data_IF_503617828708
#
_entry.id   IF_503617828708
#
_cell.length_a   1.000
_cell.length_b   1.000
_cell.length_c   1.000
_cell.angle_alpha   90.00
_cell.angle_beta   90.00
_cell.angle_gamma   90.00
#
_symmetry.space_group_name_H-M   'P 1'
#
loop_
_entity.id
_entity.type
_entity.pdbx_description
1 polymer ?
#
# COMPACT_ATOMS: atom_id res chain seq x y z
N UNK A 1 -35.93 -9.27 14.56
CA UNK A 1 -34.83 -8.88 14.12
C UNK A 1 -33.39 -9.81 13.59
N UNK A 2 -33.22 -10.56 12.59
CA UNK A 2 -32.38 -11.27 12.19
C UNK A 2 -30.81 -10.29 12.12
N UNK A 3 -30.24 -10.19 13.04
CA UNK A 3 -28.87 -10.24 13.20
C UNK A 3 -27.86 -11.53 12.48
N UNK A 4 -27.77 -11.28 11.09
CA UNK A 4 -27.04 -11.39 10.13
C UNK A 4 -26.22 -11.33 10.70
N UNK A 5 -24.76 -11.83 10.99
CA UNK A 5 -23.79 -11.17 10.81
C UNK A 5 -23.34 -11.26 9.55
N UNK A 6 -23.34 -9.87 9.00
CA UNK A 6 -22.65 -9.85 7.69
C UNK A 6 -21.63 -10.67 7.37
N UNK A 7 -21.06 -11.56 6.93
CA UNK A 7 -19.50 -12.28 6.70
C UNK A 7 -18.59 -11.33 5.90
N UNK A 8 -17.94 -11.16 6.64
CA UNK A 8 -16.61 -10.14 6.17
C UNK A 8 -15.90 -10.91 5.83
N UNK A 9 -15.45 -11.03 3.92
CA UNK A 9 -14.53 -11.62 3.57
C UNK A 9 -13.62 -11.08 3.19
N UNK A 10 -12.39 -11.41 3.33
CA UNK A 10 -11.22 -11.09 2.14
C UNK A 10 -10.68 -12.10 1.40
N UNK A 11 -9.65 -12.15 0.13
CA UNK A 11 -9.01 -12.08 -0.17
C UNK A 11 -7.68 -12.32 -0.09
N UNK A 12 -6.51 -12.63 -0.68
CA UNK A 12 -5.09 -12.69 -0.97
C UNK A 12 -5.05 -13.15 -2.16
N UNK A 13 -4.21 -12.38 -3.10
CA UNK A 13 -4.30 -13.24 -4.24
C UNK A 13 -2.50 -13.08 -4.48
N UNK A 14 -1.48 -13.82 -4.45
CA UNK A 14 -0.52 -13.87 -4.23
C UNK A 14 0.29 -14.62 -3.09
N UNK A 15 0.41 -15.86 -2.98
CA UNK A 15 1.05 -16.40 -1.36
C UNK A 15 2.29 -16.10 -0.94
N UNK A 16 2.96 -15.57 -1.75
CA UNK A 16 4.74 -15.51 -1.59
C UNK A 16 4.75 -14.51 0.03
N UNK A 17 6.32 -13.98 0.08
CA UNK A 17 6.35 -13.44 1.14
C UNK A 17 5.42 -12.39 1.93
N UNK A 18 5.38 -11.63 0.68
CA UNK A 18 4.19 -10.44 1.23
C UNK A 18 3.18 -10.86 1.59
N UNK A 19 2.12 -11.45 0.49
CA UNK A 19 0.30 -12.02 0.80
C UNK A 19 0.55 -13.15 1.72
N UNK A 20 1.64 -14.06 2.27
CA UNK A 20 1.47 -14.71 3.61
C UNK A 20 1.51 -13.71 4.54
N UNK A 21 2.84 -13.24 4.34
CA UNK A 21 2.57 -11.84 5.58
C UNK A 21 1.14 -10.86 6.12
N UNK A 22 0.63 -10.67 4.92
CA UNK A 22 -0.20 -10.39 4.88
C UNK A 22 -1.83 -11.19 5.48
N UNK A 23 -1.63 -11.94 5.09
CA UNK A 23 -2.58 -12.69 5.39
C UNK A 23 -2.50 -13.20 7.08
N UNK A 24 -1.35 -13.70 7.40
CA UNK A 24 -1.20 -13.54 8.38
C UNK A 24 -1.42 -12.56 9.49
N UNK A 25 -1.28 -11.10 9.29
CA UNK A 25 -1.31 -10.07 10.06
C UNK A 25 -2.98 -9.58 9.54
N UNK A 26 -3.43 -9.89 8.37
CA UNK A 26 -4.68 -9.91 8.50
C UNK A 26 -5.83 -10.74 9.51
N UNK A 27 -5.35 -12.03 9.58
CA UNK A 27 -5.73 -13.24 10.77
C UNK A 27 -5.61 -12.51 12.13
N UNK A 28 -4.57 -12.42 12.25
CA UNK A 28 -4.63 -11.14 13.79
C UNK A 28 -5.49 -10.06 13.95
N UNK A 29 -5.89 -9.19 12.72
CA UNK A 29 -6.17 -7.93 13.22
C UNK A 29 -8.04 -8.20 13.88
N UNK A 30 -8.45 -9.26 13.79
CA UNK A 30 -10.05 -9.96 13.91
C UNK A 30 -11.14 -9.26 12.71
N UNK A 31 -10.91 -8.67 12.13
CA UNK A 31 -11.64 -7.41 10.77
C UNK A 31 -12.55 -8.63 10.04
N UNK A 32 -12.15 -9.63 9.61
CA UNK A 32 -12.74 -10.41 9.00
C UNK A 32 -13.41 -12.01 9.43
N UNK A 33 -14.06 -12.51 9.30
CA UNK A 33 -14.42 -14.28 9.43
C UNK A 33 -14.09 -14.78 8.53
N UNK A 34 -13.59 -14.58 7.20
CA UNK A 34 -13.19 -15.67 6.00
C UNK A 34 -12.12 -14.86 5.49
N UNK A 35 -10.74 -16.10 5.09
CA UNK A 35 -10.17 -15.16 4.47
C UNK A 35 -9.42 -16.47 2.99
N UNK A 36 -9.48 -16.22 1.70
CA UNK A 36 -9.32 -17.17 1.05
C UNK A 36 -7.92 -16.52 0.93
N UNK A 37 -6.96 -17.54 0.24
CA UNK A 37 -5.71 -17.44 -0.62
C UNK A 37 -5.49 -18.27 -1.62
N UNK A 38 -5.59 -17.33 -2.35
CA UNK A 38 -5.29 -17.83 -3.99
C UNK A 38 -3.83 -17.39 -4.26
N UNK A 39 -3.26 -19.21 -5.10
CA UNK A 39 -2.17 -18.75 -6.05
C UNK A 39 -2.14 -19.69 -7.32
N UNK A 40 -1.13 -18.93 -7.95
CA UNK A 40 -1.01 -20.25 -9.27
C UNK A 40 -0.39 -21.50 -8.50
N UNK A 41 0.54 -21.16 -7.54
CA UNK A 41 1.05 -22.61 -6.73
C UNK A 41 0.12 -23.06 -5.92
N UNK A 42 -1.03 -23.77 -6.41
CA UNK A 42 -1.91 -24.15 -4.87
C UNK A 42 -1.67 -24.67 -4.13
N UNK A 43 -1.00 -25.81 -3.88
CA UNK A 43 -0.16 -26.31 -2.65
C UNK A 43 0.56 -25.29 -2.28
N UNK A 44 0.87 -24.37 -2.57
CA UNK A 44 1.69 -23.22 -1.89
C UNK A 44 0.42 -22.65 -1.10
N UNK A 45 -0.72 -22.13 -1.59
CA UNK A 45 -1.73 -21.20 -0.83
C UNK A 45 -2.63 -22.64 0.04
N UNK A 46 -2.24 -23.65 -0.04
CA UNK A 46 -3.05 -24.74 0.76
C UNK A 46 -1.74 -24.61 2.06
N UNK A 47 -0.69 -24.62 1.99
CA UNK A 47 0.31 -24.38 2.90
C UNK A 47 -0.02 -23.89 3.69
N UNK A 48 0.37 -22.30 3.19
CA UNK A 48 -0.31 -20.84 3.80
C UNK A 48 -1.50 -21.01 4.55
N UNK A 49 -2.20 -21.56 3.93
CA UNK A 49 -3.88 -21.46 4.67
C UNK A 49 -3.57 -22.31 6.02
N UNK A 50 -3.63 -23.56 5.99
CA UNK A 50 -3.29 -24.40 6.63
C UNK A 50 -2.50 -24.09 8.25
N UNK A 51 -1.22 -23.63 7.70
CA UNK A 51 0.03 -22.74 8.66
C UNK A 51 -1.27 -21.51 9.29
N UNK A 52 -1.39 -20.58 8.38
CA UNK A 52 -2.02 -19.54 9.46
C UNK A 52 -3.27 -19.79 10.09
N UNK A 53 -3.85 -20.85 9.86
CA UNK A 53 -5.37 -21.37 10.23
C UNK A 53 -5.39 -21.68 11.45
N UNK A 54 -3.78 -22.49 11.94
CA UNK A 54 -3.61 -23.38 12.88
C UNK A 54 -3.06 -22.05 14.04
N UNK A 55 -2.83 -21.12 13.60
CA UNK A 55 -2.81 -19.26 14.44
C UNK A 55 -3.92 -19.36 15.17
N UNK A 56 -5.20 -19.13 14.19
CA UNK A 56 -6.76 -19.19 14.25
C UNK A 56 -6.96 -18.83 16.17
N UNK A 57 -6.90 -20.37 16.64
CA UNK A 57 -7.55 -20.49 18.06
C UNK A 57 -6.83 -19.73 19.12
N UNK A 58 -5.60 -18.83 18.59
CA UNK A 58 -5.71 -18.17 19.36
C UNK A 58 -5.80 -15.96 19.31
N UNK A 59 -7.02 -16.18 18.49
CA UNK A 59 -7.15 -15.00 18.01
C UNK A 59 -8.87 -14.87 17.97
N UNK A 60 -9.91 -14.48 17.00
CA UNK A 60 -10.88 -14.46 16.77
C UNK A 60 -11.30 -15.52 15.73
N UNK A 61 -12.23 -16.11 16.02
CA UNK A 61 -12.52 -17.10 14.52
C UNK A 61 -12.68 -16.76 13.53
N UNK A 62 -12.41 -17.19 12.33
CA UNK A 62 -12.24 -16.93 11.03
C UNK A 62 -12.08 -18.07 10.07
N UNK A 63 -12.74 -18.50 9.45
CA UNK A 63 -12.54 -19.30 8.59
C UNK A 63 -11.50 -19.05 7.58
N UNK A 64 -10.07 -19.42 6.97
CA UNK A 64 -9.05 -19.43 6.67
C UNK A 64 -8.76 -20.86 5.17
N UNK A 65 -8.65 -20.48 4.06
CA UNK A 65 -8.22 -21.88 3.26
C UNK A 65 -7.67 -21.26 2.06
N UNK A 66 -7.12 -22.23 1.29
CA UNK A 66 -6.96 -21.84 -0.72
C UNK A 66 -7.94 -22.17 -0.84
N UNK A 67 -8.26 -21.39 -1.88
CA UNK A 67 -9.65 -21.24 -2.66
C UNK A 67 -9.24 -20.46 -4.40
N UNK A 68 -10.04 -20.38 -4.86
CA UNK A 68 -10.10 -20.33 -6.55
C UNK A 68 -10.87 -18.99 -6.50
N UNK A 69 -10.94 -17.77 -7.71
CA UNK A 69 -11.30 -16.81 -8.13
C UNK A 69 -12.67 -16.92 -7.91
N UNK A 70 -13.45 -18.30 -8.07
CA UNK A 70 -14.73 -18.54 -7.56
C UNK A 70 -15.36 -18.29 -6.50
N UNK A 71 -14.48 -18.08 -5.33
CA UNK A 71 -14.57 -17.62 -4.14
C UNK A 71 -14.79 -16.21 -4.11
N UNK A 72 -14.79 -15.38 -5.01
CA UNK A 72 -14.16 -13.76 -4.48
C UNK A 72 -15.71 -13.19 -5.12
N UNK A 73 -16.52 -13.47 -5.69
CA UNK A 73 -17.81 -13.21 -5.60
C UNK A 73 -18.50 -12.14 -4.57
N UNK A 74 -18.42 -12.53 -3.16
CA UNK A 74 -18.65 -12.25 -2.00
C UNK A 74 -17.71 -11.63 -1.21
N UNK A 75 -16.79 -11.52 -1.87
CA UNK A 75 -15.29 -11.12 -0.88
C UNK A 75 -15.73 -9.83 -0.65
N UNK A 76 -15.00 -8.71 0.37
CA UNK A 76 -15.31 -7.33 0.57
C UNK A 76 -13.97 -6.33 0.04
N UNK A 77 -13.00 -6.73 0.28
CA UNK A 77 -11.98 -6.45 0.28
C UNK A 77 -11.02 -7.67 -0.79
N UNK A 78 -10.15 -7.97 -1.65
CA UNK A 78 -9.35 -8.53 -2.57
C UNK A 78 -7.72 -7.59 -2.52
N UNK A 79 -6.56 -8.39 -1.58
CA UNK A 79 -5.45 -7.78 -2.26
C UNK A 79 -4.86 -7.97 -2.77
N UNK A 80 -4.03 -7.92 -4.04
CA UNK A 80 -3.11 -8.44 -4.73
C UNK A 80 -1.60 -8.39 -4.72
N UNK A 81 -0.99 -9.40 -4.20
CA UNK A 81 0.14 -8.98 -4.27
C UNK A 81 1.12 -10.25 -5.05
N UNK A 82 0.02 -10.58 -5.81
CA UNK A 82 1.19 -11.40 -7.03
C UNK A 82 1.67 -10.28 -8.05
N UNK A 83 3.32 -11.45 -8.69
CA UNK A 83 4.09 -10.35 -9.55
C UNK A 83 4.69 -11.25 -9.47
N UNK A 84 5.76 -11.88 -10.41
CA UNK A 84 7.27 -11.68 -10.24
C UNK A 84 8.24 -11.05 -9.90
N UNK A 85 9.54 -11.59 -9.17
CA UNK A 85 10.82 -11.27 -8.97
C UNK A 85 11.71 -10.93 -10.45
N UNK A 86 12.44 -9.93 -9.98
CA UNK A 86 13.58 -9.73 -10.89
C UNK A 86 14.42 -10.76 -11.12
N UNK A 87 14.50 -11.24 -12.26
CA UNK A 87 15.58 -12.30 -12.50
C UNK A 87 17.01 -11.80 -13.07
N UNK A 88 18.32 -12.17 -12.85
CA UNK A 88 19.14 -11.95 -12.72
C UNK A 88 19.27 -11.90 -14.73
N UNK A 89 19.54 -10.45 -15.15
CA UNK A 89 19.62 -9.52 -16.52
C UNK A 89 18.23 -9.31 -16.47
N UNK A 90 17.47 -9.81 -16.25
CA UNK A 90 15.92 -8.60 -16.53
C UNK A 90 16.35 -6.97 -16.35
N UNK A 91 15.62 -6.23 -17.45
CA UNK A 91 15.44 -5.21 -17.37
C UNK A 91 14.14 -4.58 -16.19
N UNK A 92 14.08 -3.48 -15.63
CA UNK A 92 13.07 -2.98 -14.55
C UNK A 92 11.90 -2.93 -15.48
N UNK A 93 12.00 -2.52 -16.66
CA UNK A 93 10.94 -2.70 -17.89
C UNK A 93 10.21 -3.97 -18.00
N UNK A 94 10.79 -5.18 -18.75
CA UNK A 94 10.80 -6.61 -18.49
C UNK A 94 9.98 -6.95 -16.99
N UNK A 95 10.39 -6.40 -16.33
CA UNK A 95 9.86 -7.06 -15.24
C UNK A 95 8.74 -6.20 -14.65
N UNK A 96 8.33 -5.34 -15.41
CA UNK A 96 6.91 -4.34 -15.17
C UNK A 96 6.03 -4.97 -16.03
N UNK A 97 6.58 -5.22 -17.27
CA UNK A 97 5.81 -5.46 -18.56
C UNK A 97 4.85 -7.14 -18.13
N UNK A 98 6.22 -7.77 -17.70
CA UNK A 98 5.55 -9.43 -17.25
C UNK A 98 4.51 -9.05 -15.53
N UNK A 99 4.79 -8.41 -15.04
CA UNK A 99 3.61 -8.09 -13.84
C UNK A 99 2.31 -7.30 -14.35
N UNK A 100 2.68 -6.50 -15.69
CA UNK A 100 1.13 -6.28 -15.63
C UNK A 100 0.29 -7.19 -16.85
N UNK A 101 1.03 -8.10 -17.51
CA UNK A 101 0.33 -9.51 -18.01
C UNK A 101 -0.07 -10.45 -16.75
N UNK A 102 0.81 -10.37 -15.65
CA UNK A 102 0.17 -11.34 -14.57
C UNK A 102 -1.31 -10.82 -14.18
N UNK A 103 -1.27 -9.33 -13.82
CA UNK A 103 -2.19 -8.57 -13.36
C UNK A 103 -3.34 -8.34 -14.27
N UNK A 104 -3.37 -8.64 -15.43
CA UNK A 104 -4.29 -8.64 -16.59
C UNK A 104 -5.05 -9.81 -16.61
N UNK A 105 -4.19 -10.96 -16.14
CA UNK A 105 -5.08 -12.40 -15.77
C UNK A 105 -5.73 -12.58 -14.73
N UNK A 106 -4.66 -11.89 -13.58
CA UNK A 106 -5.78 -11.95 -12.14
C UNK A 106 -7.11 -10.97 -12.33
N UNK A 107 -6.84 -9.49 -12.80
CA UNK A 107 -8.09 -8.95 -13.09
C UNK A 107 -9.12 -9.24 -14.08
N UNK A 108 -8.94 -10.01 -14.90
CA UNK A 108 -9.99 -10.66 -15.77
C UNK A 108 -10.46 -11.68 -14.96
N UNK A 109 -10.16 -12.70 -14.01
CA UNK A 109 -10.42 -13.18 -13.20
C UNK A 109 -10.89 -13.43 -12.30
N UNK A 110 -10.59 -11.95 -11.14
CA UNK A 110 -11.58 -11.21 -10.34
C UNK A 110 -12.87 -10.60 -10.93
N UNK A 111 -12.77 -9.93 -11.99
CA UNK A 111 -13.88 -9.36 -12.82
C UNK A 111 -15.08 -10.55 -13.27
N UNK A 112 -15.11 -12.01 -13.51
CA UNK A 112 -15.63 -12.73 -14.11
C UNK A 112 -16.08 -13.20 -12.99
N UNK A 113 -15.92 -13.00 -12.02
CA UNK A 113 -16.80 -13.23 -10.92
C UNK A 113 -17.55 -12.54 -10.05
N UNK A 114 -18.26 -10.94 -10.98
CA UNK A 114 -18.66 -10.34 -11.01
C UNK A 114 -18.54 -9.75 -9.56
N UNK A 115 -17.37 -9.77 -9.09
CA UNK A 115 -16.45 -8.92 -7.53
C UNK A 115 -17.41 -7.18 -7.34
N UNK A 116 -17.54 -7.10 -7.12
CA UNK A 116 -17.98 -5.39 -6.55
C UNK A 116 -17.56 -4.93 -4.84
N UNK A 117 -16.14 -5.39 -4.76
CA UNK A 117 -15.63 -4.69 -3.18
C UNK A 117 -14.64 -3.70 -3.80
N UNK A 118 -13.42 -4.13 -3.36
CA UNK A 118 -12.40 -2.63 -3.08
C UNK A 118 -11.22 -3.51 -3.22
N UNK A 119 -10.48 -3.32 -4.10
CA UNK A 119 -9.23 -4.16 -4.67
C UNK A 119 -7.94 -2.89 -3.84
N UNK A 120 -7.09 -3.94 -3.07
CA UNK A 120 -5.98 -3.15 -2.79
C UNK A 120 -4.59 -3.70 -3.12
N UNK A 121 -3.98 -2.92 -3.79
CA UNK A 121 -2.79 -3.12 -4.85
C UNK A 121 -1.62 -3.38 -4.05
N UNK A 122 -0.52 -4.72 -3.74
CA UNK A 122 0.46 -4.43 -3.16
C UNK A 122 1.89 -4.66 -3.78
N UNK A 123 1.60 -5.14 -5.40
CA UNK A 123 2.41 -5.70 -5.82
C UNK A 123 3.43 -4.47 -6.66
N UNK A 124 4.46 -4.42 -6.56
CA UNK A 124 5.34 -3.60 -7.04
C UNK A 124 5.97 -3.68 -8.67
N UNK A 125 5.54 -2.07 -8.91
CA UNK A 125 5.81 -1.01 -8.83
C UNK A 125 3.90 -0.51 -8.70
N UNK A 126 3.60 -0.06 -7.43
CA UNK A 126 2.28 -0.45 -6.94
C UNK A 126 1.58 0.56 -7.62
N UNK A 127 2.30 2.14 -7.49
CA UNK A 127 1.21 3.37 -8.22
C UNK A 127 0.67 3.06 -9.62
N UNK A 128 1.94 2.55 -10.95
CA UNK A 128 1.64 2.11 -11.72
C UNK A 128 0.60 0.85 -11.68
N UNK A 129 1.28 -0.19 -11.28
CA UNK A 129 0.29 -1.66 -10.94
C UNK A 129 -1.40 -1.10 -11.17
N UNK A 130 -1.44 -0.30 -9.63
CA UNK A 130 -2.59 0.53 -9.30
C UNK A 130 -3.49 0.94 -10.67
N UNK A 131 -3.04 2.12 -11.49
CA UNK A 131 -3.20 2.21 -12.37
C UNK A 131 -3.91 1.33 -13.90
N UNK A 132 -3.01 0.33 -13.70
CA UNK A 132 -3.33 -1.18 -14.53
C UNK A 132 -4.68 -2.14 -14.24
N UNK A 133 -4.65 -2.13 -12.64
CA UNK A 133 -5.46 -2.81 -12.18
C UNK A 133 -7.55 -1.75 -12.22
N UNK A 134 -6.77 -0.18 -12.27
CA UNK A 134 -8.22 0.42 -12.25
C UNK A 134 -8.78 0.68 -13.79
N UNK A 135 -7.62 0.62 -14.28
CA UNK A 135 -8.06 0.46 -15.57
C UNK A 135 -8.79 -0.62 -16.64
N UNK A 136 -8.10 -1.71 -15.96
CA UNK A 136 -8.19 -3.54 -16.31
C UNK A 136 -9.95 -3.78 -15.85
N UNK A 137 -10.36 -3.39 -14.68
CA UNK A 137 -11.32 -3.95 -13.45
C UNK A 137 -12.57 -3.22 -13.92
N UNK A 138 -12.57 -2.02 -14.65
CA UNK A 138 -13.78 -1.34 -14.52
C UNK A 138 -14.52 -0.62 -13.32
N UNK A 139 -14.10 -0.88 -12.30
CA UNK A 139 -14.35 -0.57 -11.04
C UNK A 139 -14.43 1.07 -10.62
N UNK A 140 -14.98 1.47 -10.09
CA UNK A 140 -15.43 2.97 -9.74
C UNK A 140 -14.22 3.31 -9.23
N UNK A 141 -13.15 4.46 -9.58
CA UNK A 141 -11.83 5.18 -9.51
C UNK A 141 -11.80 4.65 -7.51
N UNK A 142 -12.63 4.97 -6.71
CA UNK A 142 -12.65 5.14 -4.94
C UNK A 142 -12.27 3.48 -4.71
N UNK A 143 -12.76 2.49 -5.48
CA UNK A 143 -12.08 1.51 -5.22
C UNK A 143 -11.54 0.42 -5.60
N UNK A 144 -10.39 1.38 -6.28
CA UNK A 144 -9.40 0.60 -6.38
C UNK A 144 -8.14 1.63 -5.76
N UNK A 145 -7.13 0.55 -4.83
CA UNK A 145 -5.86 1.44 -4.62
C UNK A 145 -4.88 0.61 -4.28
N UNK A 146 -3.84 1.57 -3.82
CA UNK A 146 -2.51 0.69 -3.50
C UNK A 146 -2.59 0.83 -2.50
N UNK A 147 -1.42 0.24 -2.05
CA UNK A 147 -0.59 0.33 -0.68
C UNK A 147 0.11 1.47 -0.50
N UNK A 148 0.70 2.26 -1.63
CA UNK A 148 1.41 3.71 -2.26
C UNK A 148 2.58 3.51 -0.67
N UNK A 149 2.79 4.98 -0.34
CA UNK A 149 3.74 5.37 0.62
C UNK A 149 3.38 5.09 1.83
N UNK A 150 1.76 4.12 2.12
CA UNK A 150 1.65 3.99 3.71
C UNK A 150 2.65 3.46 4.65
N UNK A 151 3.76 2.46 4.16
CA UNK A 151 5.07 1.81 4.41
C UNK A 151 6.02 3.02 5.10
N UNK A 152 6.35 3.70 4.24
CA UNK A 152 7.63 4.84 3.89
C UNK A 152 6.96 6.06 4.67
N UNK A 153 5.73 6.50 5.13
CA UNK A 153 5.63 7.09 6.10
C UNK A 153 5.43 6.59 7.64
N UNK A 154 5.70 5.18 7.14
CA UNK A 154 5.69 5.19 9.31
C UNK A 154 7.07 4.77 9.13
N UNK A 155 7.98 4.57 8.10
CA UNK A 155 9.27 4.91 8.52
C UNK A 155 9.81 6.00 8.82
N UNK A 156 9.25 7.03 8.49
CA UNK A 156 9.45 8.28 9.06
C UNK A 156 9.50 8.37 9.83
N UNK A 157 7.90 7.90 10.20
CA UNK A 157 7.74 8.78 11.84
C UNK A 157 8.36 8.08 12.71
N UNK A 158 8.36 6.70 12.22
CA UNK A 158 9.83 5.47 13.04
C UNK A 158 11.00 6.39 13.48
N UNK A 159 11.34 6.79 12.08
CA UNK A 159 12.96 7.46 12.63
C UNK A 159 12.70 8.75 13.17
N UNK A 160 11.68 9.65 12.62
CA UNK A 160 11.71 10.77 13.47
C UNK A 160 11.15 10.61 14.93
N UNK A 161 10.59 9.56 15.55
CA UNK A 161 10.30 9.09 16.45
C UNK A 161 11.47 8.49 17.49
N UNK A 162 12.36 7.81 17.21
CA UNK A 162 13.32 7.41 17.42
C UNK A 162 14.15 8.36 17.86
N UNK A 163 14.66 9.31 16.56
CA UNK A 163 15.91 10.74 16.81
C UNK A 163 15.18 11.89 17.78
N UNK A 164 13.71 11.88 17.65
CA UNK A 164 13.37 12.90 18.70
C UNK A 164 12.89 12.71 20.21
N UNK A 165 13.55 11.08 20.32
CA UNK A 165 12.70 10.79 21.60
C UNK A 165 11.41 10.99 21.68
N UNK A 166 10.32 10.68 20.62
CA UNK A 166 9.06 10.45 21.11
C UNK A 166 8.34 9.15 20.31
N UNK A 167 6.97 8.58 20.77
CA UNK A 167 6.28 8.10 20.18
C UNK A 167 5.97 8.08 18.84
N UNK A 168 6.58 7.41 17.70
CA UNK A 168 5.84 7.68 16.65
C UNK A 168 4.42 7.91 16.15
N UNK A 169 3.80 7.58 17.14
CA UNK A 169 2.49 8.23 16.83
C UNK A 169 2.05 9.54 16.77
N UNK A 170 2.60 10.15 17.81
CA UNK A 170 2.68 11.59 17.39
C UNK A 170 3.71 12.38 16.78
N UNK A 171 4.18 12.14 15.69
CA UNK A 171 4.47 12.48 14.56
C UNK A 171 3.83 12.17 13.46
N UNK A 172 3.43 13.36 12.74
CA UNK A 172 2.54 13.73 12.02
C UNK A 172 3.73 13.92 10.75
N UNK A 173 4.14 13.26 9.95
CA UNK A 173 4.93 13.61 9.03
C UNK A 173 4.59 12.25 7.97
N UNK A 174 4.68 12.53 6.52
CA UNK A 174 4.36 11.88 5.43
C UNK A 174 5.37 11.66 4.54
N UNK A 175 5.76 10.75 3.86
CA UNK A 175 6.19 10.15 2.47
C UNK A 175 4.96 10.38 1.08
N UNK A 176 5.14 10.98 -0.20
CA UNK A 176 4.22 11.14 -1.11
C UNK A 176 4.60 10.89 -2.23
N UNK A 177 3.97 10.75 -3.01
CA UNK A 177 4.40 10.97 -4.85
C UNK A 177 4.44 9.71 -5.26
N UNK A 178 5.79 9.14 -6.06
CA UNK A 178 5.67 7.58 -6.18
C UNK A 178 6.32 6.70 -4.97
N UNK A 179 5.82 5.75 -5.01
CA UNK A 179 6.61 4.61 -3.86
C UNK A 179 8.19 4.29 -4.71
N UNK A 180 8.61 4.79 -4.53
CA UNK A 180 10.22 4.28 -5.28
C UNK A 180 10.96 5.51 -5.15
N UNK A 181 12.25 5.68 -6.02
CA UNK A 181 13.55 6.32 -5.75
C UNK A 181 13.06 7.64 -5.82
N UNK A 182 11.67 8.63 -6.73
CA UNK A 182 10.85 10.09 -6.80
C UNK A 182 10.35 10.28 -5.26
N UNK A 183 10.00 9.53 -4.53
CA UNK A 183 9.16 9.75 -3.01
C UNK A 183 9.46 10.97 -2.68
N UNK A 184 8.90 11.65 -2.12
CA UNK A 184 9.08 12.84 -0.90
C UNK A 184 8.80 13.20 0.12
N UNK A 185 9.65 13.47 1.26
CA UNK A 185 8.84 13.62 2.30
C UNK A 185 7.94 15.28 2.44
N UNK A 186 6.84 15.18 3.19
CA UNK A 186 6.29 16.45 3.06
C UNK A 186 6.55 17.38 4.13
N UNK A 187 7.83 17.97 4.41
CA UNK A 187 8.38 18.68 5.44
C UNK A 187 7.70 19.77 5.73
N UNK A 188 7.09 20.28 4.72
CA UNK A 188 6.47 21.74 5.26
C UNK A 188 5.11 21.84 6.43
N UNK A 189 4.83 20.35 6.05
CA UNK A 189 3.83 19.88 6.74
C UNK A 189 3.86 18.85 7.77
N UNK A 190 5.38 18.77 8.37
CA UNK A 190 5.61 17.52 9.21
C UNK A 190 5.74 18.68 10.37
N UNK A 191 5.11 17.52 11.54
CA UNK A 191 5.04 18.31 13.10
C UNK A 191 5.09 17.31 14.06
N UNK A 192 5.30 17.83 15.24
CA UNK A 192 5.25 17.11 16.40
C UNK A 192 3.94 17.63 17.75
N UNK A 193 3.06 17.58 18.05
CA UNK A 193 1.97 18.03 18.81
C UNK A 193 1.61 19.65 18.06
N UNK A 194 1.73 19.91 17.04
CA UNK A 194 1.40 21.39 16.08
C UNK A 194 2.85 21.63 16.01
N UNK A 195 3.53 21.98 16.39
CA UNK A 195 5.12 22.78 16.40
C UNK A 195 5.74 21.79 15.12
N UNK A 196 6.42 22.80 14.02
CA UNK A 196 6.72 22.57 13.22
C UNK A 196 8.09 21.33 13.06
N UNK A 197 7.99 20.64 12.73
CA UNK A 197 9.66 19.60 13.05
C UNK A 197 10.79 20.33 12.71
N UNK A 198 11.45 21.39 12.43
CA UNK A 198 12.23 21.80 12.26
C UNK A 198 12.32 22.88 13.32
N UNK A 199 11.43 23.48 13.77
CA UNK A 199 11.47 23.90 15.52
C UNK A 199 11.67 22.73 16.55
N UNK A 200 11.06 21.80 16.22
CA UNK A 200 11.14 20.90 17.32
C UNK A 200 12.70 19.86 16.92
N UNK A 201 12.86 20.24 16.04
CA UNK A 201 14.42 19.44 16.20
C UNK A 201 15.40 20.88 17.11
N UNK A 202 15.18 21.60 16.60
CA UNK A 202 16.01 23.02 17.70
C UNK A 202 15.66 22.69 19.22
N UNK A 203 14.49 22.05 19.50
CA UNK A 203 13.80 22.02 21.19
C UNK A 203 15.10 20.58 21.69
N UNK A 204 14.74 19.72 20.47
CA UNK A 204 15.37 18.67 20.92
C UNK A 204 17.53 18.55 20.64
N UNK A 205 17.64 19.93 20.89
CA UNK A 205 19.07 20.03 20.62
C UNK A 205 19.73 19.84 19.35
N UNK A 206 19.32 19.77 18.08
CA UNK A 206 19.26 19.71 16.99
C UNK A 206 19.50 21.36 16.20
N UNK A 207 20.98 21.29 16.17
CA UNK A 207 21.15 22.28 15.87
C UNK A 207 20.92 23.10 13.61
N UNK A 208 20.87 22.03 13.26
CA UNK A 208 20.77 21.75 11.78
C UNK A 208 19.94 21.26 11.23
N UNK A 209 18.33 21.97 10.99
CA UNK A 209 17.39 21.16 10.80
C UNK A 209 16.99 20.53 9.61
N UNK A 210 17.67 21.19 8.71
CA UNK A 210 17.90 21.37 7.54
C UNK A 210 19.30 19.76 7.01
N UNK A 211 20.18 19.40 8.11
CA UNK A 211 20.92 18.47 7.58
C UNK A 211 20.15 16.90 8.47
N UNK A 212 19.45 17.41 9.29
CA UNK A 212 18.67 16.35 10.01
C UNK A 212 17.59 15.50 9.05
N UNK A 213 16.91 16.98 8.22
CA UNK A 213 16.05 16.26 7.38
C UNK A 213 17.00 15.70 5.81
N UNK A 214 17.58 15.77 5.55
CA UNK A 214 18.13 15.47 4.70
C UNK A 214 19.02 13.66 4.81
N UNK A 215 19.26 13.84 5.86
CA UNK A 215 19.75 12.67 6.65
C UNK A 215 18.94 11.76 6.90
N UNK A 216 17.39 11.98 7.31
CA UNK A 216 16.76 11.08 7.59
C UNK A 216 15.73 10.52 6.18
N UNK A 217 15.69 11.32 5.16
CA UNK A 217 15.13 10.83 4.13
C UNK A 217 16.29 9.92 3.03
N UNK A 218 17.63 10.15 3.63
CA UNK A 218 18.38 9.07 3.14
C UNK A 218 18.22 7.74 3.61
N UNK A 219 17.65 7.87 4.96
CA UNK A 219 17.80 6.45 5.71
C UNK A 219 16.58 6.13 4.96
N UNK A 220 15.34 6.91 5.25
CA UNK A 220 14.09 6.51 4.81
C UNK A 220 14.03 5.45 3.63
N UNK A 221 14.64 6.13 2.55
CA UNK A 221 15.03 5.80 0.73
C UNK A 221 15.92 4.55 1.17
N UNK A 222 16.45 4.44 1.86
CA UNK A 222 17.62 3.36 1.91
C UNK A 222 17.17 2.49 2.90
N UNK A 223 16.25 2.42 3.18
CA UNK A 223 15.89 0.95 4.49
C UNK A 223 15.47 -0.01 3.82
N UNK A 224 14.65 -0.05 3.04
CA UNK A 224 14.12 -0.97 1.61
C UNK A 224 15.30 -2.28 1.55
N UNK A 225 16.27 -0.89 0.44
CA UNK A 225 17.38 -1.74 0.15
C UNK A 225 18.37 -2.58 1.15
N UNK A 226 18.62 -2.03 2.43
CA UNK A 226 19.60 -2.44 3.47
C UNK A 226 18.73 -4.04 4.10
N UNK A 227 17.58 -3.62 4.09
CA UNK A 227 16.19 -5.00 4.54
C UNK A 227 16.65 -6.14 3.69
N UNK A 228 16.15 -5.43 2.00
CA UNK A 228 17.07 -6.73 1.20
C UNK A 228 18.07 -7.30 1.28
N UNK A 229 18.97 -6.81 0.91
CA UNK A 229 20.71 -7.25 1.29
C UNK A 229 20.67 -8.12 2.40
N UNK A 230 20.53 -7.68 3.91
CA UNK A 230 20.17 -8.53 4.34
C UNK A 230 19.62 -9.83 4.78
N UNK A 231 17.96 -9.42 4.13
CA UNK A 231 17.18 -10.84 4.49
C UNK A 231 16.33 -11.02 3.03
N UNK A 232 16.73 -10.66 1.87
CA UNK A 232 16.54 -11.11 0.22
C UNK A 232 15.12 -10.36 0.33
N UNK A 233 14.31 -10.16 1.20
CA UNK A 233 13.05 -9.35 0.89
C UNK A 233 12.82 -8.54 2.02
N UNK A 234 11.71 -7.99 1.77
CA UNK A 234 11.16 -6.69 2.58
C UNK A 234 9.65 -7.32 3.06
N UNK A 235 8.75 -7.85 3.84
CA UNK A 235 7.67 -7.95 4.03
C UNK A 235 6.84 -8.03 5.30
N UNK A 236 7.58 -7.90 6.19
CA UNK A 236 6.94 -7.73 7.46
C UNK A 236 6.50 -5.74 8.06
N UNK A 237 6.69 -5.32 7.52
CA UNK A 237 6.35 -3.73 7.42
C UNK A 237 5.32 -3.23 6.70
N UNK A 238 5.60 -4.14 5.58
CA UNK A 238 3.75 -4.00 4.67
C UNK A 238 2.87 -4.42 4.95
N UNK A 239 3.15 -5.79 5.63
CA UNK A 239 1.76 -6.89 5.94
C UNK A 239 0.55 -5.44 7.34
N UNK A 240 1.12 -5.44 8.49
CA UNK A 240 0.66 -3.74 9.05
C UNK A 240 -0.08 -2.69 8.22
N UNK A 241 0.75 -1.91 7.44
CA UNK A 241 0.75 -1.04 6.60
C UNK A 241 -1.24 -1.68 6.01
N UNK A 242 -0.75 -2.84 5.32
CA UNK A 242 -2.20 -3.39 4.29
C UNK A 242 -3.04 -3.64 5.36
N UNK A 243 -3.13 -4.01 6.63
CA UNK A 243 -4.45 -4.49 7.64
C UNK A 243 -4.84 -3.23 8.13
N UNK A 244 -3.90 -1.95 8.12
CA UNK A 244 -4.59 -1.27 8.81
C UNK A 244 -5.32 -0.04 7.49
N UNK A 245 -4.96 -0.47 6.49
CA UNK A 245 -6.11 0.24 5.57
C UNK A 245 -7.13 -0.74 5.10
N UNK A 246 -7.24 -2.24 5.38
CA UNK A 246 -8.42 -3.02 5.27
C UNK A 246 -9.18 -2.76 6.47
N UNK A 247 -9.01 -2.18 7.91
CA UNK A 247 -9.13 -2.00 9.22
C UNK A 247 -10.23 -0.41 8.38
N UNK A 248 -9.39 0.85 8.35
CA UNK A 248 -10.09 1.59 8.07
C UNK A 248 -11.63 1.74 7.09
N UNK A 249 -11.37 0.54 6.02
CA UNK A 249 -12.72 0.17 5.17
C UNK A 249 -13.29 -0.40 5.61
N UNK A 250 -13.22 -1.43 6.40
CA UNK A 250 -13.96 -2.78 7.26
C UNK A 250 -14.85 -1.89 8.47
N UNK A 251 -14.29 -0.56 8.99
CA UNK A 251 -14.51 -0.03 10.11
C UNK A 251 -15.06 1.14 9.94
N UNK A 252 -15.09 1.72 8.57
CA UNK A 252 -15.57 3.14 7.79
C UNK A 252 -14.90 4.35 8.67
N UNK A 253 -13.74 4.17 9.35
CA UNK A 253 -12.83 4.52 10.30
C UNK A 253 -12.96 6.56 9.93
N UNK A 254 -12.82 6.94 8.43
CA UNK A 254 -12.96 7.76 7.97
C UNK A 254 -11.11 8.11 7.79
N UNK A 255 -9.79 7.29 7.95
CA UNK A 255 -9.12 7.13 8.62
C UNK A 255 -8.19 8.35 7.18
N UNK A 256 -6.69 8.92 7.37
CA UNK A 256 -6.09 9.38 6.28
C UNK A 256 -5.12 8.80 5.91
N UNK A 257 -4.68 8.58 5.03
CA UNK A 257 -3.44 7.63 4.60
C UNK A 257 -2.91 7.90 3.46
N UNK A 258 -1.65 8.09 2.80
CA UNK A 258 -0.85 7.56 1.94
C UNK A 258 -1.11 6.63 0.94
N UNK A 259 -2.74 6.35 0.76
CA UNK A 259 -2.52 5.10 -0.50
C UNK A 259 -2.22 5.70 -2.13
N UNK A 260 -1.65 4.79 -2.76
CA UNK A 260 -2.11 4.89 -4.20
C UNK A 260 -3.18 5.50 -4.47
N UNK A 261 -3.52 6.27 -5.39
CA UNK A 261 -4.73 6.49 -5.81
C UNK A 261 -4.99 7.96 -6.93
N UNK A 262 -5.89 7.51 -7.34
CA UNK A 262 -5.80 8.33 -9.00
C UNK A 262 -6.52 9.60 -9.00
N UNK A 263 -5.62 10.57 -9.67
CA UNK A 263 -5.93 12.32 -9.14
C UNK A 263 -5.88 12.55 -10.93
N UNK A 264 -7.26 13.32 -11.20
CA UNK A 264 -7.82 13.75 -12.34
C UNK A 264 -6.74 15.02 -12.38
N UNK A 265 -6.83 15.93 -11.60
CA UNK A 265 -5.88 17.00 -11.67
C UNK A 265 -4.81 17.45 -10.51
N UNK A 266 -3.68 17.28 -10.45
CA UNK A 266 -2.52 17.58 -8.99
C UNK A 266 -1.54 18.68 -9.45
N UNK A 267 -1.52 19.86 -8.98
CA UNK A 267 -0.34 20.56 -9.32
C UNK A 267 0.14 20.33 -10.98
N UNK A 268 -0.88 20.76 -11.98
CA UNK A 268 -0.81 20.95 -13.33
C UNK A 268 -0.58 19.36 -13.76
N UNK A 269 -0.78 18.11 -12.78
CA UNK A 269 -0.07 16.87 -13.51
C UNK A 269 -1.74 16.03 -13.82
N UNK A 270 -1.68 15.80 -14.72
CA UNK A 270 -3.51 15.15 -14.81
C UNK A 270 -3.39 13.78 -14.90
N UNK A 271 -4.44 13.15 -14.57
CA UNK A 271 -4.55 11.38 -14.75
C UNK A 271 -3.50 10.63 -14.51
N UNK A 272 -3.09 10.39 -13.04
CA UNK A 272 -1.71 10.22 -12.34
C UNK A 272 -2.14 9.21 -11.36
N UNK A 273 -1.98 8.15 -11.16
CA UNK A 273 -2.00 7.40 -9.92
C UNK A 273 -0.64 7.47 -9.27
N UNK A 274 -1.16 7.86 -7.98
CA UNK A 274 0.46 8.08 -7.11
C UNK A 274 -0.03 8.56 -5.79
N UNK A 275 0.67 8.16 -4.75
CA UNK A 275 0.28 8.51 -3.40
C UNK A 275 0.25 9.47 -2.90
N UNK A 276 -0.86 10.13 -2.12
CA UNK A 276 -1.18 10.74 -2.04
C UNK A 276 -2.19 10.90 -0.51
N UNK A 277 -2.69 11.79 0.45
CA UNK A 277 -3.29 11.56 1.74
C UNK A 277 -4.62 11.89 0.95
N UNK A 278 -5.51 10.47 1.75
CA UNK A 278 -6.64 10.34 1.11
C UNK A 278 -7.63 9.44 2.62
N UNK A 279 -9.13 10.16 2.47
CA UNK A 279 -10.01 9.64 3.35
C UNK A 279 -10.12 8.73 3.19
N UNK A 280 -9.51 7.34 3.92
CA UNK A 280 -10.19 6.57 3.63
C UNK A 280 -11.34 5.29 4.29
N UNK A 281 -12.78 5.34 3.95
CA UNK A 281 -13.68 4.51 4.71
C UNK A 281 -14.28 3.38 3.64
N UNK A 282 -15.63 3.25 3.96
CA UNK A 282 -16.18 2.16 3.69
C UNK A 282 -16.21 2.18 2.34
N UNK A 283 -16.26 3.39 1.40
CA UNK A 283 -16.26 2.83 0.04
C UNK A 283 -15.03 3.24 -1.05
N UNK A 284 -14.33 3.40 0.30
CA UNK A 284 -13.03 2.91 -0.15
C UNK A 284 -12.14 4.46 -0.42
N UNK A 285 -11.51 4.99 -1.44
CA UNK A 285 -11.44 6.62 -1.13
C UNK A 285 -12.41 7.50 -1.39
N UNK A 286 -12.23 8.10 -0.07
CA UNK A 286 -13.82 8.80 -0.17
C UNK A 286 -13.44 10.33 -0.61
N UNK A 287 -12.10 10.76 -0.47
CA UNK A 287 -11.85 12.40 -0.37
C UNK A 287 -10.48 12.06 -0.78
N UNK A 288 -10.03 13.17 -1.57
CA UNK A 288 -8.56 13.19 -1.85
C UNK A 288 -8.25 14.63 -0.69
N UNK A 289 -6.90 14.75 -0.27
CA UNK A 289 -6.76 15.84 0.75
C UNK A 289 -5.74 16.51 -0.30
N UNK A 290 -6.00 17.54 -0.75
CA UNK A 290 -5.20 18.66 -1.40
C UNK A 290 -3.71 18.96 -0.41
N UNK A 291 -3.12 18.93 -0.42
CA UNK A 291 -1.56 19.37 0.04
C UNK A 291 -0.99 20.73 -0.05
N UNK A 292 -1.37 21.41 1.03
CA UNK A 292 -0.58 23.05 0.29
C UNK A 292 1.01 22.73 0.79
N UNK A 293 1.96 22.38 -0.15
CA UNK A 293 3.40 22.34 -0.08
C UNK A 293 4.04 23.35 -0.36
N UNK A 294 5.35 23.71 -0.17
CA UNK A 294 6.19 24.72 -0.74
C UNK A 294 6.35 24.31 -2.33
N UNK A 295 6.94 25.57 -2.76
CA UNK A 295 7.24 25.52 -4.14
C UNK A 295 8.32 24.22 -4.51
N UNK A 296 8.94 24.28 -3.40
CA UNK A 296 10.36 22.65 -4.29
C UNK A 296 9.41 21.21 -4.13
N UNK A 297 8.75 21.40 -2.64
CA UNK A 297 7.97 19.91 -2.47
C UNK A 297 7.08 19.86 -4.00
N UNK A 298 6.46 21.06 -4.41
CA UNK A 298 5.50 20.96 -5.51
C UNK A 298 6.73 20.45 -6.88
N UNK A 299 7.37 21.07 -6.90
CA UNK A 299 7.87 20.68 -8.04
C UNK A 299 8.75 19.54 -8.11
N UNK A 300 9.22 19.17 -6.86
CA UNK A 300 9.64 17.37 -6.86
C UNK A 300 8.34 16.78 -7.27
N UNK A 301 6.70 16.76 -6.49
CA UNK A 301 5.68 16.43 -6.55
C UNK A 301 5.79 15.82 -7.79
N UNK A 302 5.41 17.24 -8.62
CA UNK A 302 5.41 17.07 -10.28
C UNK A 302 6.35 16.20 -11.40
N UNK A 303 7.66 16.36 -10.71
CA UNK A 303 8.74 15.29 -11.67
C UNK A 303 8.24 14.29 -11.07
N UNK A 304 7.97 13.61 -9.91
CA UNK A 304 7.64 12.04 -9.72
C UNK A 304 6.26 11.79 -10.20
N UNK A 305 5.31 12.68 -10.91
CA UNK A 305 4.46 12.24 -11.25
C UNK A 305 4.37 12.33 -12.21
N UNK A 306 5.43 13.02 -13.39
CA UNK A 306 5.93 12.79 -14.55
C UNK A 306 6.85 11.47 -14.59
N UNK A 307 7.52 11.08 -14.03
CA UNK A 307 8.46 9.71 -13.75
C UNK A 307 7.01 8.69 -14.04
N UNK A 308 6.25 8.64 -13.26
CA UNK A 308 4.71 7.37 -13.38
C UNK A 308 4.51 7.56 -14.63
N UNK A 309 3.95 8.62 -15.10
CA UNK A 309 3.85 8.94 -16.73
C UNK A 309 4.27 8.37 -17.55
N UNK A 310 5.60 8.68 -17.46
CA UNK A 310 6.50 8.53 -18.45
C UNK A 310 6.34 7.20 -18.68
N UNK A 311 6.73 6.06 -17.46
CA UNK A 311 6.91 4.70 -17.36
C UNK A 311 5.57 4.48 -17.36
N UNK A 312 4.40 4.40 -17.29
CA UNK A 312 3.01 4.21 -17.87
C UNK A 312 2.81 3.77 -18.85
N UNK A 313 3.76 5.00 -19.95
CA UNK A 313 3.28 5.18 -21.45
C UNK A 313 4.55 3.83 -22.24
N UNK A 314 5.42 3.28 -21.62
CA UNK A 314 5.78 2.58 -21.79
C UNK A 314 5.27 1.10 -21.70
N UNK A 315 4.55 1.06 -20.75
CA UNK A 315 3.52 -0.28 -20.77
C UNK A 315 2.53 -0.87 -21.96
N UNK A 316 2.64 -1.51 -22.64
CA UNK A 316 1.14 -1.65 -23.24
C UNK A 316 0.18 -2.78 -22.35
N UNK A 317 -0.84 -1.97 -22.56
CA UNK A 317 -2.09 -2.71 -21.94
C UNK A 317 -3.31 -3.15 -23.00
N UNK A 318 -2.74 -3.27 -23.97
CA UNK A 318 -3.85 -4.19 -25.18
C UNK A 318 -3.51 -5.14 -24.79
#
# INVERSE_FOLDING_TARGET
MNNTIQQRKVAVIGCGFVGSTCAFSLMQSSLFSEMVLIDVNTARAEGEALDIAHGVPYYSPMNIYAGTYKDLADASIVVIAAGANQKPGETRLDLLQTNVSILKEVVSSIMEQHFNGIIVVVSNPVDILTQVVMKLSGLPKERVMGSGTVLDSARLKYILGHTLDVDPRHVHARIIGEHGDSELAAWSLANVSGIHIDDFFRLRGFDDPQAMRKQIEDEVRNSAYEIIEKKRATYFGIAPSVTRICEAIIRDEKSIMTVSNYWHELHGVKDVVMSMPAIIGSSGVEFQIPLHLNENETKHLQESAQTLKNTLNQVSFE
#
